data_IF_897108964619
#
_entry.id   IF_897108964619
#
_cell.length_a   1.000
_cell.length_b   1.000
_cell.length_c   1.000
_cell.angle_alpha   90.00
_cell.angle_beta   90.00
_cell.angle_gamma   90.00
#
_symmetry.space_group_name_H-M   'P 1'
#
loop_
_entity.id
_entity.type
_entity.pdbx_description
1 polymer ?
#
# COMPACT_ATOMS: atom_id res chain seq x y z
N UNK A 1 25.46 -8.78 32.25
CA UNK A 1 25.27 -10.20 32.27
C UNK A 1 24.65 -10.92 31.14
N UNK A 2 24.61 -12.23 30.39
CA UNK A 2 24.58 -12.55 29.81
C UNK A 2 23.01 -12.51 29.55
N UNK A 3 22.32 -12.64 30.77
CA UNK A 3 20.63 -12.81 30.62
C UNK A 3 20.57 -10.95 30.11
N UNK A 4 21.08 -10.16 30.19
CA UNK A 4 20.66 -8.99 30.02
C UNK A 4 20.21 -8.97 28.26
N UNK A 5 21.36 -9.40 27.84
CA UNK A 5 21.48 -9.24 26.13
C UNK A 5 20.14 -9.80 25.88
N UNK A 6 19.79 -11.20 26.68
CA UNK A 6 18.93 -12.05 25.52
C UNK A 6 17.67 -11.29 26.15
N UNK A 7 17.07 -10.26 27.17
CA UNK A 7 16.32 -9.49 27.09
C UNK A 7 15.87 -8.56 26.22
N UNK A 8 17.31 -7.75 25.69
CA UNK A 8 17.26 -6.89 24.62
C UNK A 8 16.73 -7.36 23.60
N UNK A 9 17.18 -8.33 23.43
CA UNK A 9 16.75 -8.82 21.83
C UNK A 9 15.41 -9.71 21.60
N UNK A 10 14.88 -9.77 23.05
CA UNK A 10 13.67 -10.40 22.94
C UNK A 10 12.16 -9.19 23.06
N UNK A 11 13.14 -8.52 23.55
CA UNK A 11 12.34 -6.56 23.56
C UNK A 11 11.97 -5.95 21.99
N UNK A 12 13.49 -5.97 21.18
CA UNK A 12 13.74 -5.57 20.19
C UNK A 12 12.63 -6.44 19.13
N UNK A 13 12.56 -7.94 19.00
CA UNK A 13 11.95 -8.72 18.61
C UNK A 13 10.42 -8.20 17.89
N UNK A 14 10.18 -8.73 19.76
CA UNK A 14 8.64 -8.28 19.89
C UNK A 14 7.67 -6.53 19.29
N UNK A 15 8.95 -5.19 19.31
CA UNK A 15 8.58 -4.42 18.87
C UNK A 15 8.77 -4.14 17.43
N UNK A 16 9.96 -5.01 16.86
CA UNK A 16 9.58 -5.45 15.17
C UNK A 16 8.00 -5.87 15.25
N UNK A 17 8.06 -6.77 15.41
CA UNK A 17 6.80 -8.07 15.33
C UNK A 17 5.26 -7.10 15.45
N UNK A 18 5.27 -6.01 16.43
CA UNK A 18 4.28 -5.13 16.85
C UNK A 18 3.64 -4.31 15.79
N UNK A 19 5.48 -3.52 15.00
CA UNK A 19 5.47 -2.85 13.86
C UNK A 19 4.89 -3.51 12.65
N UNK A 20 5.27 -4.49 12.70
CA UNK A 20 4.82 -5.43 11.30
C UNK A 20 3.14 -5.55 11.60
N UNK A 21 2.56 -5.74 12.52
CA UNK A 21 1.02 -6.24 12.86
C UNK A 21 0.32 -4.59 12.54
N UNK A 22 1.30 -3.24 12.77
CA UNK A 22 0.28 -2.60 12.45
C UNK A 22 0.03 -1.82 11.18
N UNK A 23 1.04 -2.29 10.32
CA UNK A 23 1.07 -2.00 8.90
C UNK A 23 0.36 -2.83 8.24
N UNK A 24 0.06 -4.07 8.48
CA UNK A 24 -1.06 -4.96 7.99
C UNK A 24 -1.89 -4.79 7.39
N UNK A 25 -2.26 -3.85 9.37
CA UNK A 25 -3.97 -3.53 9.54
C UNK A 25 -3.73 -2.65 8.88
N UNK A 26 -2.54 -1.27 8.61
CA UNK A 26 -2.93 -0.11 8.19
C UNK A 26 -3.51 -0.39 6.45
N UNK A 27 -2.65 -1.16 5.83
CA UNK A 27 -2.38 -1.75 4.47
C UNK A 27 -4.12 -2.35 3.96
N UNK A 28 -5.15 -3.30 4.92
CA UNK A 28 -6.35 -3.60 4.63
C UNK A 28 -7.26 -2.39 5.00
N UNK A 29 -7.26 -1.36 5.60
CA UNK A 29 -7.59 -0.16 6.06
C UNK A 29 -7.96 0.76 4.91
N UNK A 30 -6.18 0.96 4.60
CA UNK A 30 -5.97 1.50 2.94
C UNK A 30 -6.78 0.54 1.51
N UNK A 31 -6.32 -0.64 1.34
CA UNK A 31 -7.22 -1.34 0.49
C UNK A 31 -8.70 -1.04 0.62
N UNK A 32 -9.34 -1.25 1.45
CA UNK A 32 -10.85 -1.14 1.35
C UNK A 32 -10.78 0.16 0.74
N UNK A 33 -10.23 1.52 1.65
CA UNK A 33 -10.51 3.06 1.36
C UNK A 33 -10.37 3.11 -0.50
N UNK A 34 -9.23 1.80 -1.21
CA UNK A 34 -9.35 1.80 -2.38
C UNK A 34 -10.33 1.25 -3.14
N UNK A 35 -11.16 0.15 -2.86
CA UNK A 35 -11.91 -0.10 -3.68
C UNK A 35 -13.37 0.86 -3.34
N UNK A 36 -13.78 1.18 -1.89
CA UNK A 36 -14.49 2.42 -1.53
C UNK A 36 -14.16 3.70 -2.77
N UNK A 37 -13.09 4.11 -3.08
CA UNK A 37 -13.23 5.30 -4.11
C UNK A 37 -13.19 5.04 -5.16
N UNK A 38 -12.82 3.54 -5.66
CA UNK A 38 -13.13 3.32 -7.61
C UNK A 38 -14.38 2.91 -7.19
N UNK A 39 -15.38 2.53 -6.28
CA UNK A 39 -16.72 2.07 -6.82
C UNK A 39 -17.38 4.16 -6.11
N UNK A 40 -17.05 4.51 -5.67
CA UNK A 40 -17.17 6.25 -5.97
C UNK A 40 -17.06 6.67 -7.13
N UNK A 41 -16.16 6.62 -7.82
CA UNK A 41 -15.29 7.07 -9.20
C UNK A 41 -16.53 6.69 -10.13
N UNK A 42 -16.47 4.98 -10.21
CA UNK A 42 -17.74 4.29 -11.22
C UNK A 42 -19.07 5.01 -11.02
N UNK A 43 -19.64 5.01 -9.95
CA UNK A 43 -21.12 5.68 -9.54
C UNK A 43 -21.23 7.16 -10.40
N UNK A 44 -20.16 8.04 -10.06
CA UNK A 44 -20.47 9.55 -10.92
C UNK A 44 -19.99 9.42 -12.35
N UNK A 45 -19.23 8.58 -13.06
CA UNK A 45 -19.18 8.27 -14.08
C UNK A 45 -20.22 7.79 -14.81
N UNK A 46 -21.06 6.97 -14.27
CA UNK A 46 -22.26 5.92 -14.74
C UNK A 46 -23.24 6.91 -14.51
N UNK A 47 -23.63 8.00 -14.09
CA UNK A 47 -24.47 9.28 -13.50
C UNK A 47 -24.43 9.88 -14.57
N UNK A 48 -25.64 9.44 -15.42
CA UNK A 48 -25.75 10.27 -16.84
C UNK A 48 -26.97 11.70 -16.82
N UNK A 49 -27.65 11.51 -15.81
CA UNK A 49 -28.82 12.68 -15.60
C UNK A 49 -28.64 13.14 -14.53
N UNK A 50 -27.33 13.77 -13.80
CA UNK A 50 -27.16 14.49 -12.90
C UNK A 50 -25.57 15.13 -12.67
N UNK A 51 -25.39 16.53 -13.11
CA UNK A 51 -24.39 16.73 -13.12
C UNK A 51 -23.17 17.60 -11.64
N UNK A 52 -23.90 17.38 -10.80
CA UNK A 52 -23.72 17.91 -9.24
C UNK A 52 -23.70 16.29 -8.85
N UNK A 53 -22.91 15.56 -8.02
CA UNK A 53 -22.85 14.71 -6.56
C UNK A 53 -22.72 15.12 -4.93
N UNK A 54 -23.04 14.02 -4.46
CA UNK A 54 -23.05 14.95 -2.74
C UNK A 54 -21.82 13.83 -2.72
N UNK A 55 -20.64 14.49 -1.74
CA UNK A 55 -19.37 13.93 -1.24
C UNK A 55 -19.64 14.47 -0.14
N UNK A 56 -19.18 12.73 1.13
CA UNK A 56 -18.56 13.52 2.98
C UNK A 56 -16.91 13.99 2.68
N UNK A 57 -16.61 14.87 2.50
CA UNK A 57 -15.30 15.63 3.12
C UNK A 57 -15.27 15.90 4.87
N UNK A 58 -14.10 14.75 5.33
CA UNK A 58 -13.93 14.84 6.69
C UNK A 58 -15.87 14.46 7.45
N UNK A 59 -16.37 15.37 8.30
CA UNK A 59 -17.22 15.17 8.50
C UNK A 59 -18.42 16.26 8.22
N UNK A 60 -18.43 16.81 6.89
CA UNK A 60 -18.84 17.70 6.16
C UNK A 60 -19.68 17.07 5.12
N UNK A 61 -20.65 16.77 4.61
CA UNK A 61 -21.76 16.75 3.54
C UNK A 61 -21.36 18.21 2.42
N UNK A 62 -21.31 17.44 1.26
CA UNK A 62 -20.88 19.05 0.17
C UNK A 62 -21.44 18.56 -1.17
N UNK A 63 -22.73 19.49 -1.94
CA UNK A 63 -22.77 19.29 -3.37
C UNK A 63 -21.84 19.83 -4.09
N UNK A 64 -21.13 19.14 -4.85
CA UNK A 64 -19.70 19.20 -6.05
C UNK A 64 -20.17 19.19 -7.18
N UNK A 65 -20.29 19.68 -8.47
CA UNK A 65 -20.07 19.02 -9.71
C UNK A 65 -19.26 18.26 -9.98
N UNK A 66 -19.67 16.93 -11.19
CA UNK A 66 -18.88 15.89 -10.86
C UNK A 66 -17.44 15.99 -11.45
N UNK A 67 -17.36 16.45 -12.18
CA UNK A 67 -15.39 17.14 -12.80
C UNK A 67 -14.64 17.26 -11.63
N UNK A 68 -15.19 18.20 -10.65
CA UNK A 68 -14.39 18.68 -9.24
C UNK A 68 -14.33 16.95 -8.72
N UNK A 69 -15.61 16.81 -8.54
CA UNK A 69 -15.92 15.51 -7.35
C UNK A 69 -14.71 13.83 -8.01
N UNK A 70 -14.34 13.70 -9.06
CA UNK A 70 -13.70 12.60 -9.82
C UNK A 70 -12.44 13.41 -9.88
N UNK A 71 -12.33 14.50 -10.07
CA UNK A 71 -10.13 15.08 -9.56
C UNK A 71 -10.17 14.69 -8.32
N UNK A 72 -10.70 15.18 -6.75
CA UNK A 72 -10.73 14.60 -5.86
C UNK A 72 -10.96 13.60 -5.47
N UNK A 73 -11.73 12.46 -6.36
CA UNK A 73 -11.01 10.93 -5.89
C UNK A 73 -9.97 10.59 -6.79
N UNK A 74 -9.44 11.39 -7.72
CA UNK A 74 -8.32 10.84 -8.32
C UNK A 74 -6.72 11.24 -7.50
N UNK A 75 -7.35 12.13 -6.94
CA UNK A 75 -5.87 12.73 -6.28
C UNK A 75 -6.11 11.77 -4.94
N UNK A 76 -7.31 11.14 -4.24
CA UNK A 76 -7.36 10.33 -3.32
C UNK A 76 -6.48 9.18 -3.64
N UNK A 77 -6.66 8.65 -4.79
CA UNK A 77 -6.45 7.43 -5.30
C UNK A 77 -4.54 7.33 -5.39
N UNK A 78 -4.36 8.37 -5.89
CA UNK A 78 -2.94 8.77 -6.36
C UNK A 78 -2.44 8.78 -4.98
N UNK A 79 -2.81 9.30 -3.61
CA UNK A 79 -2.32 9.28 -2.11
C UNK A 79 -2.22 7.94 -1.94
N UNK A 80 -3.88 7.27 -1.75
CA UNK A 80 -3.64 5.93 -1.26
C UNK A 80 -2.91 5.19 -1.62
N UNK A 81 -2.37 4.89 -3.25
CA UNK A 81 -1.51 3.97 -3.61
C UNK A 81 -0.03 4.41 -3.03
N UNK A 82 0.59 5.83 -3.13
CA UNK A 82 1.93 5.91 -3.02
C UNK A 82 2.14 5.48 -1.28
N UNK A 83 0.71 5.49 -0.42
CA UNK A 83 1.17 5.36 1.14
C UNK A 83 1.46 3.30 0.99
N UNK A 84 -0.09 2.92 0.07
CA UNK A 84 0.31 1.63 -0.02
C UNK A 84 1.74 0.96 -0.23
N UNK A 85 2.20 1.64 -1.16
CA UNK A 85 3.36 1.56 -1.84
C UNK A 85 4.59 2.04 -0.73
N UNK A 86 4.70 3.11 0.21
CA UNK A 86 5.67 3.55 0.70
C UNK A 86 5.08 1.92 2.56
N UNK A 87 4.00 1.74 2.72
CA UNK A 87 4.15 0.99 3.98
C UNK A 87 4.46 -0.83 3.76
N UNK A 88 4.22 -0.49 1.95
CA UNK A 88 4.75 -2.55 1.55
C UNK A 88 6.12 -1.91 1.58
N UNK A 89 7.26 -1.27 1.10
CA UNK A 89 8.76 -1.30 1.00
C UNK A 89 9.05 -1.37 2.65
N UNK A 90 8.13 -0.51 3.65
CA UNK A 90 8.46 -0.39 5.20
C UNK A 90 8.12 -1.63 5.77
N UNK A 91 7.13 -1.98 5.50
CA UNK A 91 7.27 -3.57 5.97
C UNK A 91 7.93 -4.77 5.24
N UNK A 92 8.95 -4.84 4.48
CA UNK A 92 9.80 -5.54 3.83
C UNK A 92 11.22 -5.20 4.48
N UNK A 93 11.51 -3.86 4.80
CA UNK A 93 12.68 -3.39 5.59
C UNK A 93 12.37 -4.12 7.13
N UNK A 94 11.55 -3.98 7.60
CA UNK A 94 10.85 -4.63 9.08
C UNK A 94 10.91 -6.10 9.06
N UNK A 95 10.52 -6.60 8.13
CA UNK A 95 10.60 -8.50 8.02
C UNK A 95 12.30 -8.58 7.80
N UNK A 96 13.16 -8.06 7.34
CA UNK A 96 14.29 -8.44 6.89
C UNK A 96 15.03 -8.15 8.38
N UNK A 97 14.34 -6.93 9.26
CA UNK A 97 15.14 -6.26 10.32
C UNK A 97 14.83 -8.08 11.94
N UNK A 98 13.39 -8.55 11.31
CA UNK A 98 13.13 -9.40 12.26
C UNK A 98 14.23 -10.69 11.90
N UNK A 99 14.23 -11.20 11.15
CA UNK A 99 14.85 -12.27 10.39
C UNK A 99 16.33 -12.30 11.34
N UNK A 100 17.25 -11.39 11.11
CA UNK A 100 18.33 -10.79 10.94
C UNK A 100 18.68 -10.63 12.89
N UNK A 101 17.14 -10.41 13.81
CA UNK A 101 17.29 -10.70 14.98
C UNK A 101 16.83 -12.11 15.36
N UNK A 102 16.16 -12.61 14.57
CA UNK A 102 16.63 -14.09 14.61
C UNK A 102 17.54 -15.37 14.19
N UNK A 103 18.28 -14.43 13.54
CA UNK A 103 19.82 -14.92 13.22
C UNK A 103 19.33 -16.05 11.73
N UNK A 104 18.17 -15.73 11.11
CA UNK A 104 17.99 -16.59 9.75
C UNK A 104 18.54 -15.83 8.58
N UNK A 105 18.48 -17.01 7.70
CA UNK A 105 18.58 -16.56 6.55
C UNK A 105 17.79 -15.34 5.75
N UNK A 106 18.40 -14.49 5.17
CA UNK A 106 17.49 -13.47 4.18
C UNK A 106 16.32 -14.41 3.10
N UNK A 107 15.38 -13.42 3.08
CA UNK A 107 14.29 -14.15 2.23
C UNK A 107 14.71 -14.50 0.68
N UNK A 108 14.99 -15.08 0.28
CA UNK A 108 14.85 -15.12 -1.15
C UNK A 108 14.09 -14.75 -2.05
N UNK A 109 14.15 -14.14 -2.88
CA UNK A 109 12.79 -13.28 -4.25
C UNK A 109 12.23 -12.79 -3.58
N UNK A 110 12.28 -11.66 -1.96
CA UNK A 110 10.98 -11.09 -1.45
C UNK A 110 11.04 -9.68 -2.01
N UNK A 111 12.67 -9.16 -2.83
CA UNK A 111 12.69 -7.98 -3.48
C UNK A 111 12.35 -8.04 -5.05
N UNK A 112 11.71 -8.86 -5.26
CA UNK A 112 11.75 -9.04 -6.90
C UNK A 112 10.35 -8.02 -7.31
N UNK A 113 10.66 -7.03 -8.53
CA UNK A 113 9.71 -6.15 -9.13
C UNK A 113 9.05 -6.94 -10.16
N UNK A 114 7.85 -6.77 -10.73
CA UNK A 114 7.59 -7.51 -11.61
C UNK A 114 7.99 -6.81 -12.82
N UNK A 115 8.41 -7.40 -13.65
CA UNK A 115 9.18 -6.91 -15.12
C UNK A 115 8.29 -5.90 -15.98
N UNK A 116 9.16 -4.79 -16.04
CA UNK A 116 8.32 -3.42 -16.52
C UNK A 116 7.81 -4.35 -18.55
N UNK A 117 7.03 -3.29 -18.87
CA UNK A 117 7.01 -3.97 -20.31
C UNK A 117 7.97 -3.65 -21.68
N UNK A 118 9.05 -2.91 -21.08
CA UNK A 118 9.94 -1.87 -21.45
C UNK A 118 11.40 -3.35 -21.32
N UNK A 119 11.01 -4.04 -20.44
CA UNK A 119 11.84 -5.15 -19.93
C UNK A 119 11.88 -6.76 -20.48
N UNK A 120 10.41 -6.38 -20.32
CA UNK A 120 9.79 -7.59 -21.67
C UNK A 120 9.82 -7.82 -22.89
N UNK A 121 9.46 -6.78 -23.58
CA UNK A 121 9.99 -6.21 -25.16
C UNK A 121 11.40 -6.10 -25.13
N UNK A 122 12.23 -6.22 -24.17
CA UNK A 122 13.98 -6.17 -24.71
C UNK A 122 14.45 -7.87 -24.32
N UNK A 123 13.51 -8.29 -23.53
CA UNK A 123 13.60 -10.16 -23.41
C UNK A 123 13.35 -10.83 -24.84
N UNK A 124 11.93 -10.08 -25.26
CA UNK A 124 11.16 -10.98 -26.29
C UNK A 124 12.43 -10.45 -27.77
N UNK A 125 12.83 -9.43 -27.83
CA UNK A 125 14.15 -9.30 -29.48
C UNK A 125 15.19 -9.69 -28.67
N UNK A 126 15.83 -10.31 -27.81
CA UNK A 126 16.99 -10.94 -27.79
C UNK A 126 16.68 -12.02 -27.20
N UNK A 127 15.69 -12.73 -26.75
CA UNK A 127 15.55 -14.28 -26.53
C UNK A 127 15.27 -15.01 -27.94
N UNK A 128 15.78 -15.84 -28.61
CA UNK A 128 15.25 -16.70 -29.71
C UNK A 128 14.27 -17.75 -29.30
N UNK A 129 12.88 -17.25 -29.48
CA UNK A 129 11.75 -17.61 -29.27
C UNK A 129 11.64 -18.32 -30.55
#
# INVERSE_FOLDING_TARGET
SSSDCVKQILIETERVGDKILAIKQELIALDKRRQETREALRLIINQKNTNKSWITVGSMLMKMDNQKSVELLKKDQQQIEAEINRLRDEQKMLVKRQRDLEHETPLKGFDLKPLNRTEINALKTNLPM
#
